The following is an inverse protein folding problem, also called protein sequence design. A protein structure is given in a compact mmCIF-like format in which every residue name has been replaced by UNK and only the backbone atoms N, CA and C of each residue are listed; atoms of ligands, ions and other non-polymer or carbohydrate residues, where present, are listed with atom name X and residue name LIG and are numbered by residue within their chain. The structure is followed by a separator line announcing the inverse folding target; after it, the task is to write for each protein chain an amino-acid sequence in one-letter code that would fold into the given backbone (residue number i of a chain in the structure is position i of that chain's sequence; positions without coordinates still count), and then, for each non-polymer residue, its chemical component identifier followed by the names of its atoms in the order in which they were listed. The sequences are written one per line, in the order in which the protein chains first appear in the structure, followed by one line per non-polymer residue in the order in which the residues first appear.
data_IF_708407784484
#
_entry.id   IF_708407784484
#
_cell.length_a   1.000
_cell.length_b   1.000
_cell.length_c   1.000
_cell.angle_alpha   90.00
_cell.angle_beta   90.00
_cell.angle_gamma   90.00
#
_symmetry.space_group_name_H-M   'P 1'
#
loop_
_entity.id
_entity.type
_entity.pdbx_description
1 polymer ?
#
# COMPACT_ATOMS: atom_id res chain seq x y z
N UNK A 1 -13.04 -9.26 -4.30
CA UNK A 1 -13.18 -7.93 -5.14
C UNK A 1 -14.04 -7.34 -5.30
N UNK A 2 -14.13 -6.46 -4.72
CA UNK A 2 -15.81 -5.37 -4.37
C UNK A 2 -15.52 -4.10 -5.18
N UNK A 3 -16.26 -4.19 -6.21
CA UNK A 3 -16.26 -2.63 -7.58
C UNK A 3 -16.26 -1.61 -6.59
N UNK A 4 -15.54 -0.79 -6.59
CA UNK A 4 -15.72 0.71 -5.93
C UNK A 4 -16.12 1.98 -7.00
N UNK A 5 -17.37 2.00 -6.99
CA UNK A 5 -17.65 3.36 -7.70
C UNK A 5 -18.08 4.15 -6.75
N UNK A 6 -18.05 5.76 -7.55
CA UNK A 6 -17.34 7.01 -7.37
C UNK A 6 -19.12 8.16 -7.75
N UNK A 7 -20.24 7.70 -7.16
CA UNK A 7 -21.31 8.14 -7.96
C UNK A 7 -21.25 10.00 -7.44
N UNK A 8 -21.54 11.10 -7.83
CA UNK A 8 -22.35 12.02 -7.44
C UNK A 8 -23.44 12.27 -7.10
N UNK A 9 -23.79 12.65 -6.02
CA UNK A 9 -24.77 13.54 -5.32
C UNK A 9 -24.58 14.99 -4.55
N UNK A 10 -24.87 16.13 -5.08
CA UNK A 10 -25.44 17.36 -4.70
C UNK A 10 -26.16 17.82 -3.25
N UNK A 11 -26.55 18.42 -2.63
CA UNK A 11 -27.37 19.06 -2.14
C UNK A 11 -27.18 20.29 -1.94
N UNK A 12 -26.37 21.18 -1.75
CA UNK A 12 -25.77 22.26 -1.65
C UNK A 12 -25.19 23.42 -2.77
N UNK A 13 -25.32 24.96 -2.56
CA UNK A 13 -25.29 25.94 -4.21
C UNK A 13 -23.60 26.27 -3.44
N UNK A 14 -23.19 25.48 -3.06
CA UNK A 14 -21.23 25.92 -3.01
C UNK A 14 -20.74 26.08 -4.78
N UNK A 15 -20.37 26.73 -4.75
CA UNK A 15 -20.26 27.04 -6.48
C UNK A 15 -19.28 25.74 -6.63
N UNK A 16 -19.40 24.96 -7.84
CA UNK A 16 -18.80 24.12 -8.08
C UNK A 16 -17.82 24.40 -9.20
N UNK A 17 -16.52 24.72 -9.19
CA UNK A 17 -15.70 24.70 -9.98
C UNK A 17 -14.29 23.90 -9.40
N UNK A 18 -14.23 22.51 -10.38
CA UNK A 18 -12.56 22.05 -10.48
C UNK A 18 -11.85 23.03 -11.41
N UNK A 19 -10.70 23.42 -10.47
CA UNK A 19 -10.54 24.26 -11.62
C UNK A 19 -9.26 24.22 -12.57
N UNK A 20 -9.29 24.64 -13.44
CA UNK A 20 -8.19 24.56 -14.98
C UNK A 20 -7.15 24.63 -14.46
N UNK A 21 -6.12 24.79 -14.09
CA UNK A 21 -4.93 24.96 -13.82
C UNK A 21 -4.88 23.40 -12.92
N UNK A 22 -5.83 23.22 -11.94
CA UNK A 22 -5.91 22.20 -11.27
C UNK A 22 -5.92 20.94 -12.18
N UNK A 23 -6.98 21.27 -13.18
CA UNK A 23 -7.21 19.84 -14.37
C UNK A 23 -5.54 19.62 -15.20
N UNK A 24 -5.18 20.96 -15.47
CA UNK A 24 -4.31 20.48 -16.62
C UNK A 24 -3.06 20.13 -16.04
N UNK A 25 -3.08 20.53 -14.13
CA UNK A 25 -1.78 19.34 -13.44
C UNK A 25 -1.94 18.32 -13.36
N UNK A 26 -3.21 17.61 -13.27
CA UNK A 26 -3.54 16.64 -13.26
C UNK A 26 -3.40 16.13 -14.41
N UNK A 27 -3.91 15.86 -15.95
CA UNK A 27 -3.69 15.71 -16.85
C UNK A 27 -2.32 15.76 -17.35
N UNK A 28 -1.29 16.46 -17.09
CA UNK A 28 0.24 16.46 -17.30
C UNK A 28 0.22 15.28 -16.36
N UNK A 29 -0.08 15.25 -14.98
CA UNK A 29 0.27 13.95 -14.36
C UNK A 29 0.46 13.10 -14.72
N UNK A 30 -0.82 12.61 -15.82
CA UNK A 30 -1.21 11.20 -15.83
C UNK A 30 -0.06 11.65 -17.12
N UNK A 31 -0.25 11.97 -18.05
CA UNK A 31 1.16 11.63 -18.91
C UNK A 31 2.15 11.49 -18.65
N UNK A 32 3.20 12.55 -17.89
CA UNK A 32 4.54 12.46 -17.57
C UNK A 32 4.66 11.30 -17.05
N UNK A 33 3.68 10.41 -15.61
CA UNK A 33 3.86 9.70 -15.28
C UNK A 33 4.06 7.92 -16.37
N UNK A 34 3.16 8.40 -17.37
CA UNK A 34 2.63 7.03 -18.16
C UNK A 34 1.67 6.08 -17.32
N UNK A 35 0.54 6.58 -16.61
CA UNK A 35 -0.25 6.02 -15.81
C UNK A 35 -1.51 5.82 -17.00
N UNK A 36 -1.66 4.92 -17.14
CA UNK A 36 -2.96 4.27 -17.93
C UNK A 36 -4.11 4.77 -17.85
N UNK A 37 -4.51 5.06 -16.54
CA UNK A 37 -5.46 5.46 -16.25
C UNK A 37 -6.29 5.63 -14.57
N UNK A 38 -6.32 7.11 -14.17
CA UNK A 38 -6.30 7.63 -13.30
C UNK A 38 -8.18 8.32 -12.63
N UNK A 39 -8.49 7.93 -11.53
CA UNK A 39 -10.22 8.82 -11.24
C UNK A 39 -10.14 9.46 -10.14
N UNK A 40 -10.83 10.69 -9.77
CA UNK A 40 -10.81 11.78 -9.24
C UNK A 40 -11.89 11.99 -8.09
N UNK A 41 -11.93 11.93 -7.33
CA UNK A 41 -13.43 12.58 -6.57
C UNK A 41 -13.01 13.29 -5.80
N UNK A 42 -13.81 14.67 -5.55
CA UNK A 42 -13.87 16.00 -4.34
C UNK A 42 -14.98 15.83 -3.86
N UNK A 43 -15.11 15.80 -2.24
CA UNK A 43 -16.32 15.84 -1.88
C UNK A 43 -15.82 17.74 -0.76
N UNK A 44 -17.29 18.02 -0.32
CA UNK A 44 -17.01 19.71 0.41
C UNK A 44 -18.31 19.15 0.60
N UNK A 45 -18.25 19.42 2.34
CA UNK A 45 -19.73 18.98 3.19
C UNK A 45 -19.76 17.30 2.99
N UNK A 46 -20.97 17.42 2.49
CA UNK A 46 -21.73 16.25 2.40
C UNK A 46 -22.29 15.74 1.36
N UNK A 47 -21.56 16.92 -0.17
CA UNK A 47 -21.34 17.03 -1.49
C UNK A 47 -20.53 16.38 -2.21
N UNK A 48 -20.51 15.80 -3.17
CA UNK A 48 -19.73 14.87 -4.08
C UNK A 48 -19.54 16.70 -4.92
N UNK A 49 -18.52 17.12 -5.71
CA UNK A 49 -18.45 18.20 -6.07
C UNK A 49 -17.67 17.76 -7.61
N UNK A 50 -16.91 17.40 -7.57
CA UNK A 50 -15.79 16.52 -9.02
C UNK A 50 -16.10 15.45 -8.65
N UNK A 51 -16.07 14.50 -10.36
CA UNK A 51 -15.73 13.47 -10.24
C UNK A 51 -14.98 13.28 -11.80
N UNK A 52 -13.88 13.02 -11.73
CA UNK A 52 -13.35 13.37 -13.20
C UNK A 52 -12.17 11.61 -13.37
N UNK A 53 -12.80 11.72 -14.46
CA UNK A 53 -11.42 10.25 -15.04
C UNK A 53 -10.39 10.90 -16.18
N UNK A 54 -9.31 9.99 -16.30
CA UNK A 54 -8.54 10.44 -16.99
C UNK A 54 -7.66 8.80 -17.64
N UNK A 55 -6.96 8.88 -19.16
CA UNK A 55 -6.37 7.97 -19.28
C UNK A 55 -7.73 7.15 -19.99
N UNK A 56 -7.35 5.51 -19.90
CA UNK A 56 -7.89 4.42 -20.12
C UNK A 56 -7.82 3.82 -19.19
N UNK A 57 -8.94 2.24 -19.47
CA UNK A 57 -9.24 1.81 -18.32
C UNK A 57 -8.19 0.11 -18.62
N UNK A 58 -7.77 0.35 -19.92
CA UNK A 58 -6.88 -0.71 -20.11
C UNK A 58 -5.92 -0.62 -21.46
N UNK A 59 -4.42 -0.91 -21.20
CA UNK A 59 -3.44 -0.56 -22.25
C UNK A 59 -3.94 -1.23 -23.58
N UNK A 60 -3.99 -0.07 -24.11
CA UNK A 60 -3.94 -0.45 -25.89
C UNK A 60 -5.64 -1.25 -26.18
N UNK A 61 -6.23 -0.27 -25.44
CA UNK A 61 -7.83 -0.27 -25.51
C UNK A 61 -8.10 1.01 -25.44
N UNK A 62 -9.62 1.49 -26.26
CA UNK A 62 -10.15 2.28 -26.09
C UNK A 62 -10.64 3.10 -24.78
N UNK A 63 -11.21 2.38 -24.04
CA UNK A 63 -12.08 2.71 -23.50
C UNK A 63 -11.24 3.57 -22.37
N UNK A 64 -12.16 4.93 -22.12
CA UNK A 64 -11.92 6.05 -21.30
C UNK A 64 -11.79 5.58 -19.46
N UNK A 65 -11.22 6.03 -18.64
CA UNK A 65 -11.39 6.11 -17.00
C UNK A 65 -12.67 7.59 -16.98
N UNK A 66 -13.66 6.85 -16.21
CA UNK A 66 -14.89 8.17 -16.16
C UNK A 66 -15.29 7.45 -14.69
N UNK A 67 -16.37 8.46 -14.36
CA UNK A 67 -16.88 8.21 -13.03
C UNK A 67 -17.79 7.06 -12.78
N UNK A 68 -17.85 5.89 -13.95
CA UNK A 68 -18.46 4.52 -13.88
C UNK A 68 -17.18 3.00 -13.98
N UNK A 69 -16.04 3.79 -13.80
CA UNK A 69 -14.90 3.01 -14.23
C UNK A 69 -14.71 2.55 -12.39
N UNK A 70 -14.41 1.45 -12.91
CA UNK A 70 -13.93 0.66 -11.25
C UNK A 70 -12.72 0.51 -11.10
N UNK A 71 -11.92 0.93 -9.78
CA UNK A 71 -10.53 0.59 -9.68
C UNK A 71 -10.53 -0.58 -8.46
N UNK A 72 -9.47 -0.83 -8.04
CA UNK A 72 -9.79 -1.44 -6.78
C UNK A 72 -8.95 -1.30 -5.92
N UNK A 73 -10.00 -0.52 -4.39
CA UNK A 73 -9.84 -0.11 -3.53
C UNK A 73 -8.56 -0.97 -2.59
N UNK A 74 -7.59 -1.17 -2.94
CA UNK A 74 -6.73 -1.99 -2.42
C UNK A 74 -6.48 -2.73 -1.21
N UNK A 75 -6.06 -1.62 -0.21
CA UNK A 75 -5.82 -1.46 1.21
C UNK A 75 -6.58 -0.28 1.73
N UNK A 76 -6.98 0.55 0.84
CA UNK A 76 -7.94 1.40 1.39
C UNK A 76 -9.32 0.36 1.68
N UNK A 77 -9.71 -0.43 1.26
CA UNK A 77 -10.67 -1.45 1.31
C UNK A 77 -10.40 -1.96 2.76
N UNK A 78 -9.76 -1.57 3.86
CA UNK A 78 -9.03 -2.01 4.91
C UNK A 78 -10.14 -0.95 5.98
N UNK A 79 -10.17 0.28 5.50
CA UNK A 79 -10.46 1.27 6.42
C UNK A 79 -12.27 1.44 5.81
N UNK A 80 -12.73 0.98 4.74
CA UNK A 80 -14.02 0.74 4.31
C UNK A 80 -14.30 -0.52 5.30
N UNK A 81 -13.88 -1.72 5.25
CA UNK A 81 -13.91 -2.73 6.48
C UNK A 81 -13.77 -2.84 7.27
N UNK A 82 -13.77 -1.30 7.80
CA UNK A 82 -14.13 -1.36 9.50
C UNK A 82 -14.99 -0.51 9.46
N UNK A 83 -15.77 0.44 8.33
CA UNK A 83 -17.11 1.63 8.86
C UNK A 83 -17.93 0.54 8.36
N UNK A 84 -18.42 -0.06 7.43
CA UNK A 84 -19.83 -0.29 6.91
C UNK A 84 -20.30 -2.02 8.03
N UNK A 85 -18.94 -2.35 8.37
CA UNK A 85 -18.48 -3.01 9.96
C UNK A 85 -19.03 -2.61 11.26
N UNK A 86 -18.26 -1.61 11.47
CA UNK A 86 -19.06 -1.13 12.72
C UNK A 86 -20.50 -1.30 12.71
N UNK A 87 -20.97 -0.13 11.66
CA UNK A 87 -22.50 0.28 11.46
C UNK A 87 -23.62 -0.58 12.05
N UNK A 88 -23.56 -1.66 10.79
CA UNK A 88 -24.60 -2.79 11.33
C UNK A 88 -24.02 -4.01 12.39
N UNK A 89 -23.01 -3.62 12.86
CA UNK A 89 -22.97 -4.62 14.32
C UNK A 89 -23.68 -3.83 15.39
N UNK A 90 -23.37 -2.53 15.24
CA UNK A 90 -24.92 -2.05 15.92
C UNK A 90 -26.09 -1.95 15.61
N UNK A 91 -26.29 -2.70 14.54
CA UNK A 91 -27.37 -3.08 14.25
C UNK A 91 -27.46 -4.68 14.22
N UNK A 92 -26.32 -5.33 14.89
CA UNK A 92 -26.41 -6.93 15.23
C UNK A 92 -26.05 -7.88 14.31
N UNK A 93 -25.17 -7.55 13.08
CA UNK A 93 -25.46 -8.01 12.06
C UNK A 93 -24.39 -8.15 10.99
N UNK A 94 -23.09 -7.78 11.42
CA UNK A 94 -22.33 -7.54 10.77
C UNK A 94 -20.73 -8.20 10.68
N UNK A 95 -19.75 -7.88 9.57
CA UNK A 95 -18.33 -8.57 9.74
C UNK A 95 -17.69 -8.12 8.79
N UNK A 96 -16.45 -7.87 8.26
CA UNK A 96 -15.63 -7.48 7.44
C UNK A 96 -15.54 -6.54 5.82
N UNK A 97 -16.33 -5.62 5.35
CA UNK A 97 -16.56 -5.21 3.96
C UNK A 97 -16.18 -3.63 3.59
N UNK A 98 -17.39 -2.52 3.19
CA UNK A 98 -17.21 -1.73 2.10
C UNK A 98 -17.08 -0.23 2.98
N UNK A 99 -16.33 0.52 2.01
CA UNK A 99 -15.35 2.24 2.78
C UNK A 99 -16.51 3.83 2.85
N UNK A 100 -16.34 4.47 1.70
CA UNK A 100 -16.60 5.74 1.75
C UNK A 100 -17.16 6.67 2.89
N UNK A 101 -18.39 5.85 3.04
CA UNK A 101 -18.94 6.29 4.61
C UNK A 101 -18.16 6.90 5.36
N UNK A 102 -17.24 6.03 5.77
CA UNK A 102 -16.49 6.54 6.48
C UNK A 102 -15.88 7.80 6.97
N UNK A 103 -15.36 8.62 5.57
CA UNK A 103 -14.82 9.77 5.22
C UNK A 103 -16.06 10.83 5.65
N UNK A 104 -17.20 10.47 5.01
CA UNK A 104 -18.40 11.71 5.72
C UNK A 104 -18.70 11.47 7.37
N UNK A 105 -18.30 10.21 7.89
CA UNK A 105 -19.01 9.66 9.54
C UNK A 105 -17.99 10.34 10.26
N UNK A 106 -16.52 10.33 10.02
CA UNK A 106 -15.35 11.34 10.67
C UNK A 106 -15.54 12.26 10.24
N UNK A 107 -16.00 13.12 9.16
CA UNK A 107 -15.36 14.10 9.32
C UNK A 107 -17.26 15.42 9.36
N UNK A 108 -17.90 14.04 9.96
CA UNK A 108 -19.43 14.48 10.78
C UNK A 108 -19.40 14.76 12.27
N UNK A 109 -17.86 14.21 13.01
CA UNK A 109 -17.30 13.68 13.95
C UNK A 109 -18.42 13.22 14.70
N UNK A 110 -18.64 11.83 14.82
CA UNK A 110 -19.48 10.88 15.04
C UNK A 110 -20.97 10.98 14.70
N UNK A 111 -21.41 12.06 13.83
CA UNK A 111 -22.71 12.35 13.01
C UNK A 111 -22.73 11.64 11.41
N UNK A 112 -23.64 11.36 11.29
CA UNK A 112 -23.89 10.90 9.98
C UNK A 112 -25.99 11.13 9.64
N UNK A 113 -25.85 11.29 8.39
CA UNK A 113 -27.66 12.53 8.09
C UNK A 113 -27.85 12.71 9.51
N UNK A 114 -27.42 14.03 10.14
CA UNK A 114 -28.08 14.42 11.23
C UNK A 114 -27.91 14.30 12.48
N UNK A 115 -27.85 12.43 12.03
CA UNK A 115 -28.17 11.60 13.64
C UNK A 115 -27.05 11.83 14.19
N UNK A 116 -26.69 11.99 15.58
CA UNK A 116 -25.23 11.36 16.34
C UNK A 116 -25.09 9.67 16.67
N UNK A 117 -24.45 9.38 16.27
CA UNK A 117 -23.59 7.67 16.21
C UNK A 117 -23.10 7.50 17.19
N UNK A 118 -22.30 7.69 17.40
CA UNK A 118 -20.07 8.29 18.30
C UNK A 118 -20.27 9.38 18.68
N UNK A 119 -19.74 9.19 19.90
CA UNK A 119 -20.16 10.47 21.24
C UNK A 119 -18.47 11.12 20.51
N UNK A 120 -18.52 12.17 20.37
CA UNK A 120 -17.73 13.68 20.22
C UNK A 120 -16.24 13.32 21.11
N UNK A 121 -16.76 12.82 22.56
CA UNK A 121 -15.61 12.74 23.14
C UNK A 121 -15.07 11.21 22.43
N UNK A 122 -15.30 10.08 22.19
CA UNK A 122 -14.71 9.15 21.65
C UNK A 122 -14.38 9.05 20.54
N UNK A 123 -14.72 10.08 19.53
CA UNK A 123 -14.29 10.24 18.22
C UNK A 123 -13.20 11.31 18.55
N UNK A 124 -12.85 11.90 19.37
CA UNK A 124 -11.69 12.91 19.62
C UNK A 124 -10.54 11.87 19.80
N UNK A 125 -10.95 10.72 21.06
CA UNK A 125 -10.15 9.84 20.92
C UNK A 125 -9.72 9.13 20.29
N UNK A 126 -10.47 8.37 19.33
CA UNK A 126 -9.94 7.54 18.48
C UNK A 126 -9.14 8.82 17.29
N UNK A 127 -9.25 10.08 17.03
CA UNK A 127 -8.22 10.82 16.19
C UNK A 127 -7.39 11.35 17.37
N UNK A 128 -7.24 10.81 18.65
CA UNK A 128 -5.98 11.50 19.15
C UNK A 128 -5.06 10.98 19.17
N UNK A 129 -3.65 11.60 19.23
CA UNK A 129 -2.51 11.00 19.36
C UNK A 129 -1.94 9.90 20.13
N UNK A 130 -1.98 8.51 19.95
CA UNK A 130 -1.96 7.35 20.61
C UNK A 130 -0.45 6.84 20.89
N UNK A 131 0.12 6.70 19.57
CA UNK A 131 1.38 6.79 19.61
C UNK A 131 2.45 7.81 19.25
N UNK A 132 3.79 8.41 19.66
CA UNK A 132 4.47 9.55 19.07
C UNK A 132 5.19 8.89 17.89
N UNK A 133 5.58 9.79 16.48
CA UNK A 133 5.87 9.32 15.61
C UNK A 133 6.99 10.58 15.18
N UNK A 134 8.37 9.91 15.78
CA UNK A 134 9.83 10.69 15.55
C UNK A 134 9.58 11.38 14.04
N UNK A 135 9.42 12.96 14.38
CA UNK A 135 10.00 13.68 12.88
C UNK A 135 11.31 14.37 12.79
N UNK A 136 11.44 13.68 11.72
CA UNK A 136 13.42 13.97 11.28
C UNK A 136 12.90 15.39 10.34
N UNK A 137 14.04 16.17 10.20
CA UNK A 137 13.84 17.23 9.28
C UNK A 137 13.32 16.65 7.61
N UNK A 138 13.86 15.16 6.97
CA UNK A 138 13.07 14.80 5.87
C UNK A 138 12.01 14.33 6.19
N UNK A 139 11.66 13.90 7.04
CA UNK A 139 10.22 13.27 7.83
C UNK A 139 9.37 14.24 7.57
N UNK A 140 9.44 15.42 7.92
CA UNK A 140 8.93 16.58 7.45
C UNK A 140 8.92 17.59 6.03
N UNK A 141 9.69 17.79 5.62
CA UNK A 141 9.95 18.07 4.06
C UNK A 141 9.08 16.91 3.42
N UNK A 142 9.47 15.25 3.19
CA UNK A 142 8.84 14.81 2.67
C UNK A 142 7.14 14.30 2.71
N UNK A 143 6.73 14.80 4.09
CA UNK A 143 4.96 14.55 4.40
C UNK A 143 4.49 15.90 4.93
N UNK A 144 5.39 17.10 4.45
CA UNK A 144 4.50 18.57 4.82
C UNK A 144 4.11 18.74 6.13
N UNK A 145 4.52 18.23 7.07
CA UNK A 145 4.38 18.49 8.17
C UNK A 145 5.26 19.66 9.21
N UNK A 146 4.40 20.41 10.03
CA UNK A 146 5.13 21.07 10.42
C UNK A 146 5.57 20.95 11.87
N UNK A 147 4.41 20.34 12.80
CA UNK A 147 4.70 20.59 14.01
C UNK A 147 4.90 18.40 14.78
N UNK A 148 4.01 18.36 14.39
CA UNK A 148 3.80 16.58 14.83
C UNK A 148 3.84 15.57 14.21
N UNK A 149 3.66 14.29 14.22
CA UNK A 149 3.04 13.04 13.63
C UNK A 149 3.34 12.12 14.52
N UNK A 150 2.00 11.42 14.47
CA UNK A 150 1.32 10.19 15.30
C UNK A 150 0.20 9.39 14.74
N UNK A 151 0.56 8.08 15.39
CA UNK A 151 -0.66 6.94 15.06
C UNK A 151 -1.86 7.28 16.19
N UNK A 152 -2.88 7.38 15.70
CA UNK A 152 -3.99 7.25 16.32
C UNK A 152 -4.73 6.01 15.83
N UNK A 153 -6.16 5.13 16.52
CA UNK A 153 -6.83 4.42 16.21
C UNK A 153 -7.43 4.27 15.11
N UNK A 154 -6.72 3.40 13.92
CA UNK A 154 -6.28 2.96 12.87
C UNK A 154 -6.23 4.51 11.47
N UNK A 155 -5.76 5.62 12.23
CA UNK A 155 -5.06 6.57 11.04
C UNK A 155 -3.86 7.23 11.68
N UNK A 156 -3.18 7.46 10.78
CA UNK A 156 -1.96 8.10 10.65
C UNK A 156 -2.56 9.55 11.02
N UNK A 157 -2.22 10.57 12.26
CA UNK A 157 -2.65 11.76 12.67
C UNK A 157 -1.63 12.68 13.25
N UNK A 158 -1.27 13.67 12.24
CA UNK A 158 -0.21 14.66 11.93
C UNK A 158 -1.19 16.13 12.03
N UNK A 159 -0.03 16.86 11.59
CA UNK A 159 -0.73 18.56 10.54
C UNK A 159 -0.14 18.01 9.24
N UNK A 160 -1.03 18.71 8.10
CA UNK A 160 -0.72 19.32 7.08
C UNK A 160 -0.45 20.58 7.22
N UNK A 161 0.43 21.20 6.79
CA UNK A 161 0.96 22.45 6.91
C UNK A 161 0.09 23.33 7.97
N UNK A 162 0.05 22.28 9.45
CA UNK A 162 -0.74 23.15 10.31
C UNK A 162 -1.99 22.68 10.78
N UNK A 163 -2.57 22.26 9.37
CA UNK A 163 -3.92 21.72 9.80
C UNK A 163 -4.01 20.46 10.19
N UNK A 164 -5.19 19.90 11.24
CA UNK A 164 -5.58 18.94 11.78
C UNK A 164 -5.51 17.66 10.47
N UNK A 165 -4.88 16.76 10.03
CA UNK A 165 -5.03 15.77 9.60
C UNK A 165 -4.92 14.11 9.90
N UNK A 166 -6.06 13.28 9.45
CA UNK A 166 -6.19 11.79 9.57
C UNK A 166 -6.16 11.61 8.40
N UNK A 167 -5.36 10.30 8.10
CA UNK A 167 -4.87 9.97 7.06
C UNK A 167 -4.44 7.94 6.63
N UNK A 168 -4.56 7.44 5.66
CA UNK A 168 -3.92 6.60 5.38
C UNK A 168 -3.55 5.93 3.82
N UNK A 169 -3.00 5.07 3.71
CA UNK A 169 -2.85 4.51 2.44
C UNK A 169 -2.94 2.95 2.39
N UNK A 170 -3.19 2.69 1.13
CA UNK A 170 -2.81 1.10 0.69
C UNK A 170 -2.22 1.00 -0.94
N UNK A 171 -2.38 -0.55 -0.92
CA UNK A 171 -1.53 -1.01 -2.08
C UNK A 171 -1.69 -2.65 -2.45
N UNK A 172 -1.54 -2.90 -2.91
CA UNK A 172 -2.51 -4.64 -3.57
C UNK A 172 -2.62 -4.69 -5.18
N UNK A 173 -2.37 -5.97 -5.95
CA UNK A 173 -2.98 -6.80 -6.91
C UNK A 173 -2.71 -5.20 -8.07
N UNK A 174 -1.66 -4.71 -8.35
CA UNK A 174 -1.65 -3.96 -9.73
C UNK A 174 -1.78 -2.61 -9.05
N UNK A 175 -2.59 -1.92 -7.75
CA UNK A 175 -3.28 -0.62 -7.80
C UNK A 175 -2.81 -0.66 -6.41
N UNK A 176 -2.71 1.39 -6.32
CA UNK A 176 -2.09 1.95 -5.01
C UNK A 176 -3.72 2.93 -4.79
N UNK A 177 -3.22 3.38 -3.55
CA UNK A 177 -4.65 3.70 -2.66
C UNK A 177 -4.31 4.65 -1.49
N UNK A 178 -4.89 6.24 -1.69
CA UNK A 178 -4.46 7.29 -0.57
C UNK A 178 -5.99 7.89 -0.46
N UNK A 179 -5.57 8.27 0.65
CA UNK A 179 -7.36 8.92 2.26
C UNK A 179 -6.67 9.98 3.06
N UNK A 180 -6.88 10.70 2.78
CA UNK A 180 -6.79 12.17 4.22
C UNK A 180 -8.45 12.95 4.38
N UNK A 181 -8.23 13.54 5.38
CA UNK A 181 -9.20 14.24 5.99
C UNK A 181 -8.62 15.30 6.64
N UNK A 182 -9.04 16.54 6.88
CA UNK A 182 -8.76 17.49 7.55
C UNK A 182 -10.56 17.89 8.31
N UNK A 183 -10.39 17.57 9.34
CA UNK A 183 -11.98 17.68 10.18
C UNK A 183 -12.32 18.77 10.39
N UNK A 184 -11.29 19.91 10.72
CA UNK A 184 -11.37 21.38 11.15
C UNK A 184 -12.66 21.95 9.99
N UNK A 185 -11.83 21.69 8.70
CA UNK A 185 -11.80 22.18 7.33
C UNK A 185 -13.02 21.33 6.36
N UNK A 186 -13.47 20.46 7.26
CA UNK A 186 -14.19 19.98 6.61
C UNK A 186 -14.26 19.21 5.12
N UNK A 187 -12.92 18.89 4.98
CA UNK A 187 -12.67 18.47 3.93
C UNK A 187 -11.57 16.99 3.81
N UNK A 188 -12.18 16.30 2.94
CA UNK A 188 -11.74 15.11 2.54
C UNK A 188 -11.07 14.92 1.25
N UNK A 189 -10.37 14.00 0.92
CA UNK A 189 -9.56 13.76 -0.18
C UNK A 189 -9.65 12.02 -0.41
N UNK A 190 -9.65 11.10 -1.70
CA UNK A 190 -9.06 10.07 -1.84
C UNK A 190 -8.82 9.66 -3.27
N UNK A 191 -7.42 9.09 -3.15
CA UNK A 191 -6.94 8.98 -4.83
C UNK A 191 -6.76 7.52 -4.85
N UNK A 192 -7.29 7.25 -6.19
CA UNK A 192 -6.57 5.38 -6.97
C UNK A 192 -6.27 5.57 -7.57
N UNK A 193 -5.72 4.55 -8.15
CA UNK A 193 -3.91 4.82 -8.92
C UNK A 193 -4.12 3.06 -9.11
N UNK A 194 -4.18 2.69 -10.52
CA UNK A 194 -4.25 1.23 -11.44
C UNK A 194 -2.78 0.88 -11.51
N UNK A 195 -1.65 1.75 -11.27
CA UNK A 195 -0.45 1.14 -11.44
C UNK A 195 0.36 1.11 -10.66
N UNK A 196 1.69 0.21 -9.69
CA UNK A 196 2.62 0.58 -9.20
C UNK A 196 3.74 1.80 -9.79
N UNK A 197 3.99 1.83 -10.64
CA UNK A 197 4.69 2.43 -11.61
C UNK A 197 5.01 3.81 -11.36
N UNK A 198 4.21 4.33 -10.53
CA UNK A 198 3.93 5.46 -9.88
C UNK A 198 3.57 5.68 -8.49
N UNK A 199 5.00 5.03 -7.43
CA UNK A 199 4.48 4.85 -6.40
C UNK A 199 4.69 5.93 -5.31
N UNK A 200 4.33 7.44 -5.63
CA UNK A 200 4.52 8.67 -4.87
C UNK A 200 3.24 9.66 -5.19
N UNK A 201 2.34 8.65 -6.19
CA UNK A 201 1.18 10.07 -7.38
C UNK A 201 -0.23 10.73 -6.38
N UNK A 202 -0.56 9.35 -5.91
CA UNK A 202 -1.65 9.45 -5.03
C UNK A 202 -1.24 10.11 -3.70
N UNK A 203 -0.34 10.52 -3.30
CA UNK A 203 -0.14 11.35 -2.44
C UNK A 203 0.52 13.11 -2.93
N UNK A 204 1.44 12.74 -3.26
CA UNK A 204 1.24 14.72 -4.67
C UNK A 204 -0.03 14.46 -4.87
N UNK A 205 -1.06 14.16 -5.24
CA UNK A 205 -1.84 14.81 -5.96
C UNK A 205 -2.80 14.95 -4.96
N UNK A 206 -3.09 14.14 -3.73
CA UNK A 206 -3.94 14.80 -2.32
C UNK A 206 -3.05 15.76 -2.09
N UNK A 207 -1.86 16.11 -1.93
CA UNK A 207 -1.24 17.47 -1.19
C UNK A 207 -2.03 18.66 -2.35
N UNK A 208 -1.46 18.29 -3.82
CA UNK A 208 -2.04 19.57 -4.34
C UNK A 208 -3.63 19.73 -4.49
N UNK A 209 -4.27 18.68 -4.15
CA UNK A 209 -5.78 18.92 -4.12
C UNK A 209 -5.60 19.46 -2.60
N UNK A 210 -5.37 19.41 -1.43
CA UNK A 210 -5.52 20.41 0.25
C UNK A 210 -5.12 21.26 -0.12
N UNK A 211 -3.90 22.27 -0.38
CA UNK A 211 -3.36 22.90 -1.07
C UNK A 211 -4.32 24.20 -1.99
N UNK A 212 -4.67 23.36 -2.77
CA UNK A 212 -5.75 24.25 -3.78
C UNK A 212 -6.98 24.70 -2.71
N UNK A 213 -7.90 23.45 -2.32
CA UNK A 213 -9.01 23.74 -1.52
C UNK A 213 -9.19 24.13 -0.03
N UNK A 214 -7.56 24.18 0.47
CA UNK A 214 -7.06 25.42 1.65
C UNK A 214 -7.14 26.65 1.45
N UNK A 215 -6.84 27.52 0.00
CA UNK A 215 -6.12 28.44 -0.82
C UNK A 215 -4.87 28.72 -0.50
N UNK A 216 -4.18 27.94 -0.06
CA UNK A 216 -2.60 27.91 0.00
C UNK A 216 -1.96 27.08 -1.01
N UNK A 217 -0.84 28.41 -2.04
CA UNK A 217 0.02 28.12 -2.64
C UNK A 217 1.27 26.91 -2.52
N UNK A 218 1.26 25.77 -3.67
CA UNK A 218 1.54 24.87 -3.21
C UNK A 218 3.35 25.06 -3.37
N UNK A 219 4.04 24.35 -2.20
CA UNK A 219 5.05 24.69 -2.31
C UNK A 219 5.76 23.95 -2.78
N UNK A 220 5.75 23.36 -3.96
CA UNK A 220 6.41 22.44 -4.78
C UNK A 220 5.66 21.55 -5.58
N UNK A 221 6.18 21.35 -6.65
CA UNK A 221 5.71 19.99 -7.45
C UNK A 221 6.16 18.67 -7.45
N UNK A 222 5.48 18.39 -6.45
CA UNK A 222 5.86 16.72 -5.96
C UNK A 222 5.21 15.85 -7.15
N UNK A 223 5.36 15.85 -8.14
CA UNK A 223 4.96 15.21 -9.46
C UNK A 223 6.44 15.02 -10.00
N UNK A 224 6.82 16.47 -10.61
CA UNK A 224 7.84 16.68 -11.48
C UNK A 224 9.32 16.37 -10.36
N UNK A 225 9.04 16.18 -9.31
CA UNK A 225 9.98 15.96 -8.49
C UNK A 225 10.42 14.45 -8.34
N UNK A 226 9.00 14.05 -8.39
CA UNK A 226 8.83 12.16 -8.14
C UNK A 226 9.92 12.02 -9.52
N UNK A 227 9.00 12.70 -10.57
CA UNK A 227 10.00 12.29 -12.06
C UNK A 227 11.59 11.74 -12.69
N UNK A 228 11.61 13.09 -11.86
CA UNK A 228 13.10 13.23 -11.72
C UNK A 228 13.96 12.23 -11.08
N UNK A 229 13.34 12.00 -9.89
CA UNK A 229 13.87 11.22 -8.89
C UNK A 229 13.57 9.34 -9.36
N UNK A 230 12.66 9.29 -10.69
CA UNK A 230 12.10 8.16 -11.46
C UNK A 230 13.68 7.26 -12.02
N UNK A 231 13.90 7.67 -12.54
CA UNK A 231 15.65 7.06 -13.36
C UNK A 231 16.32 6.85 -12.49
N UNK A 232 16.72 7.19 -11.21
CA UNK A 232 17.69 6.76 -9.85
C UNK A 232 17.05 5.82 -8.87
N UNK A 233 15.42 5.92 -9.25
CA UNK A 233 14.74 5.16 -8.35
C UNK A 233 14.40 3.20 -9.01
N UNK A 234 14.57 3.66 -10.69
CA UNK A 234 14.29 2.65 -11.65
C UNK A 234 15.55 1.51 -11.62
N UNK A 235 16.89 2.33 -11.85
CA UNK A 235 18.07 2.01 -11.58
C UNK A 235 18.94 1.21 -10.51
N UNK A 236 18.62 1.73 -9.64
CA UNK A 236 18.85 1.43 -7.80
C UNK A 236 18.21 0.04 -8.11
N UNK A 237 16.85 -0.15 -8.22
CA UNK A 237 16.10 -1.64 -8.60
C UNK A 237 16.81 -2.50 -9.31
N UNK A 238 17.00 -2.23 -10.79
CA UNK A 238 17.78 -3.07 -11.74
C UNK A 238 19.09 -3.47 -11.37
N UNK A 239 19.94 -2.65 -10.65
CA UNK A 239 21.49 -3.34 -10.51
C UNK A 239 20.99 -3.58 -9.19
N UNK A 240 20.54 -3.57 -8.07
CA UNK A 240 20.02 -4.44 -7.36
C UNK A 240 19.70 -6.12 -7.77
N UNK A 241 18.67 -6.03 -8.72
CA UNK A 241 18.07 -7.51 -9.52
C UNK A 241 19.46 -8.21 -10.48
N UNK A 242 20.14 -7.26 -10.58
CA UNK A 242 21.38 -6.91 -11.47
C UNK A 242 22.31 -8.29 -10.31
N UNK A 243 22.61 -7.31 -9.31
CA UNK A 243 23.65 -8.07 -8.21
C UNK A 243 23.29 -9.31 -7.69
N UNK A 244 22.19 -9.70 -7.65
CA UNK A 244 21.36 -11.05 -6.85
C UNK A 244 21.55 -11.89 -8.02
N UNK A 245 21.07 -11.71 -9.52
CA UNK A 245 21.16 -12.31 -10.42
C UNK A 245 22.84 -13.14 -10.80
N UNK A 246 23.94 -12.28 -10.79
CA UNK A 246 25.18 -12.20 -11.05
C UNK A 246 25.71 -12.61 -9.96
N UNK A 247 25.34 -12.71 -9.05
CA UNK A 247 25.88 -13.93 -7.82
C UNK A 247 25.54 -15.44 -7.87
N UNK A 248 24.65 -16.02 -8.71
CA UNK A 248 24.43 -17.23 -8.92
C UNK A 248 25.57 -17.88 -9.84
N UNK A 249 26.37 -18.47 -9.12
CA UNK A 249 27.45 -19.26 -9.48
C UNK A 249 26.87 -20.40 -10.79
N UNK A 250 26.95 -20.29 -12.17
CA UNK A 250 26.23 -21.13 -12.90
C UNK A 250 27.11 -22.75 -12.40
N UNK A 251 26.70 -23.92 -12.86
CA UNK A 251 27.30 -25.18 -12.67
C UNK A 251 27.78 -25.52 -11.21
N UNK A 252 27.29 -24.87 -9.76
CA UNK A 252 27.73 -24.76 -8.71
C UNK A 252 26.54 -25.87 -8.06
N UNK A 253 27.71 -27.05 -7.53
CA UNK A 253 26.65 -28.10 -7.12
C UNK A 253 26.61 -27.92 -4.97
N UNK A 254 25.51 -28.32 -4.39
CA UNK A 254 25.52 -27.97 -3.13
C UNK A 254 26.55 -28.81 -2.34
N UNK A 255 27.30 -28.68 -1.47
CA UNK A 255 28.16 -29.59 -0.08
C UNK A 255 27.50 -30.75 0.41
N UNK A 256 26.12 -31.27 0.02
CA UNK A 256 25.32 -32.19 -0.16
C UNK A 256 24.25 -32.75 -0.58
N UNK A 257 23.67 -33.57 -1.10
CA UNK A 257 22.73 -33.83 -2.00
C UNK A 257 21.45 -33.62 -1.30
N UNK A 258 20.26 -32.68 -2.42
CA UNK A 258 19.24 -32.19 -1.75
C UNK A 258 18.23 -32.55 -0.81
N UNK A 259 18.20 -34.03 -0.84
CA UNK A 259 17.59 -34.79 0.14
C UNK A 259 18.25 -34.39 2.15
N UNK A 260 19.41 -33.90 1.86
CA UNK A 260 19.97 -33.28 3.49
C UNK A 260 19.58 -32.10 3.93
N UNK A 261 18.42 -31.40 3.13
CA UNK A 261 18.22 -30.32 2.94
C UNK A 261 16.69 -30.50 2.55
N UNK A 262 16.03 -31.19 2.17
CA UNK A 262 14.70 -31.63 2.24
C UNK A 262 13.99 -31.60 3.68
N UNK A 263 13.13 -31.14 4.18
CA UNK A 263 12.66 -31.72 5.28
C UNK A 263 11.44 -30.90 5.60
N UNK A 264 10.70 -30.63 6.98
CA UNK A 264 9.87 -29.80 7.05
C UNK A 264 10.53 -28.83 8.36
N UNK A 265 10.66 -27.86 8.27
CA UNK A 265 11.05 -26.24 9.79
C UNK A 265 9.83 -25.52 9.67
N UNK A 266 10.03 -25.42 11.10
CA UNK A 266 8.80 -24.71 11.65
C UNK A 266 9.80 -22.79 12.29
N UNK A 267 8.94 -22.19 12.25
CA UNK A 267 9.14 -20.98 13.06
C UNK A 267 7.90 -20.11 14.03
N UNK A 268 7.89 -19.90 14.89
CA UNK A 268 6.71 -19.72 15.80
C UNK A 268 5.42 -18.33 15.22
N UNK A 269 6.42 -18.06 14.36
CA UNK A 269 5.82 -16.59 13.76
C UNK A 269 5.24 -16.90 12.44
N UNK A 270 6.09 -17.45 11.57
CA UNK A 270 6.19 -17.79 10.22
C UNK A 270 5.13 -19.18 9.56
N UNK A 271 5.34 -20.27 10.22
CA UNK A 271 4.40 -21.28 11.06
C UNK A 271 5.89 -22.06 9.75
N UNK A 272 5.12 -23.34 9.38
CA UNK A 272 5.56 -24.46 8.44
C UNK A 272 6.26 -23.99 7.46
N UNK A 273 7.31 -23.98 6.99
CA UNK A 273 8.03 -24.52 6.00
C UNK A 273 8.15 -25.43 5.27
N UNK A 274 7.69 -26.58 4.68
CA UNK A 274 8.01 -27.40 3.98
C UNK A 274 9.02 -27.63 2.77
N UNK A 275 9.84 -28.56 2.73
CA UNK A 275 11.33 -28.28 1.56
C UNK A 275 10.86 -30.18 0.84
N UNK A 276 10.78 -29.79 -0.45
CA UNK A 276 10.71 -31.68 -1.18
C UNK A 276 11.78 -30.94 -2.28
N UNK A 277 12.00 -32.37 -2.87
CA UNK A 277 12.59 -32.38 -4.48
C UNK A 277 11.18 -32.89 -5.32
N UNK A 278 11.09 -31.60 -6.33
CA UNK A 278 9.77 -31.81 -7.02
C UNK A 278 11.10 -31.16 -8.54
N UNK A 279 10.61 -32.79 -9.08
CA UNK A 279 11.57 -32.99 -10.34
C UNK A 279 12.76 -32.59 -10.59
N UNK A 280 13.50 -33.01 -9.46
CA UNK A 280 14.93 -32.65 -9.35
C UNK A 280 15.68 -31.69 -8.49
N UNK A 281 14.48 -30.62 -8.49
CA UNK A 281 14.97 -29.08 -8.12
C UNK A 281 14.33 -29.64 -6.22
N UNK A 282 15.09 -28.82 -5.31
CA UNK A 282 14.85 -28.53 -4.24
C UNK A 282 13.82 -27.71 -4.54
N UNK A 283 12.64 -27.32 -3.65
CA UNK A 283 11.38 -26.45 -4.17
C UNK A 283 10.89 -25.99 -2.00
N UNK A 284 10.55 -25.18 -1.99
CA UNK A 284 9.91 -24.65 -0.99
C UNK A 284 8.83 -24.49 -0.80
N UNK A 285 7.88 -24.99 0.13
CA UNK A 285 6.72 -24.60 0.37
C UNK A 285 6.39 -23.53 1.43
N UNK A 286 5.57 -22.66 1.47
CA UNK A 286 5.50 -21.37 2.44
C UNK A 286 3.98 -21.53 2.22
N UNK A 287 2.62 -21.74 3.08
CA UNK A 287 1.48 -21.56 3.35
C UNK A 287 0.94 -22.07 1.95
N UNK A 288 0.52 -21.28 0.83
CA UNK A 288 0.20 -21.15 -0.58
C UNK A 288 0.98 -21.30 -1.72
N UNK A 289 2.74 -20.27 -1.39
CA UNK A 289 3.34 -20.03 -1.82
C UNK A 289 4.57 -21.17 -2.17
N UNK A 290 4.88 -21.25 -3.41
CA UNK A 290 6.18 -21.62 -3.96
C UNK A 290 7.78 -21.42 -4.46
N UNK A 291 8.76 -21.79 -4.31
CA UNK A 291 9.43 -21.42 -4.27
C UNK A 291 10.61 -22.16 -5.12
N UNK A 292 11.20 -22.27 -6.32
CA UNK A 292 12.40 -22.98 -6.45
C UNK A 292 14.30 -22.45 -5.40
N UNK A 293 14.36 -23.41 -5.22
CA UNK A 293 15.70 -23.31 -4.22
C UNK A 293 16.68 -23.59 -5.46
N UNK A 294 17.66 -22.30 -6.06
CA UNK A 294 18.70 -22.51 -6.82
C UNK A 294 19.94 -21.92 -6.04
N UNK A 295 20.56 -23.66 -6.17
CA UNK A 295 21.48 -23.24 -5.49
C UNK A 295 22.79 -22.32 -6.00
N UNK A 296 23.86 -21.91 -5.17
CA UNK A 296 24.37 -20.55 -4.93
C UNK A 296 25.71 -20.77 -4.71
N UNK A 297 26.28 -21.55 -3.62
CA UNK A 297 27.21 -21.52 -2.80
C UNK A 297 27.31 -22.03 -1.27
N UNK A 298 27.85 -23.04 -1.23
CA UNK A 298 27.78 -23.94 0.13
C UNK A 298 26.65 -23.93 0.72
N UNK A 299 26.17 -23.53 1.42
CA UNK A 299 24.98 -24.04 2.11
C UNK A 299 23.39 -22.94 1.73
N UNK A 300 23.83 -21.77 0.77
CA UNK A 300 23.37 -20.76 0.47
C UNK A 300 22.50 -21.04 -1.23
N UNK A 301 21.48 -20.82 -0.89
CA UNK A 301 20.34 -20.95 -2.09
C UNK A 301 19.36 -19.55 -2.09
N UNK A 302 19.22 -19.11 -3.85
CA UNK A 302 18.29 -18.03 -4.19
C UNK A 302 16.90 -19.00 -3.94
N UNK A 303 16.39 -18.15 -3.40
CA UNK A 303 14.73 -18.25 -3.59
C UNK A 303 14.32 -17.50 -4.14
N UNK A 304 13.47 -18.37 -5.31
CA UNK A 304 13.04 -17.97 -6.31
C UNK A 304 11.61 -18.06 -6.35
N UNK A 305 10.61 -17.38 -6.34
CA UNK A 305 9.33 -17.71 -6.12
C UNK A 305 8.57 -18.20 -7.67
N UNK A 306 7.76 -18.70 -7.19
CA UNK A 306 7.10 -19.18 -8.71
C UNK A 306 5.46 -18.42 -9.03
N UNK A 307 5.26 -17.79 -8.12
CA UNK A 307 4.11 -16.14 -8.49
C UNK A 307 5.35 -15.20 -9.00
N UNK A 308 4.78 -14.79 -9.64
CA UNK A 308 5.41 -13.54 -10.46
C UNK A 308 5.54 -11.99 -9.92
N UNK A 309 4.53 -11.59 -9.27
CA UNK A 309 4.74 -10.56 -7.66
C UNK A 309 5.42 -11.01 -6.77
N UNK A 310 5.37 -12.64 -6.32
CA UNK A 310 6.05 -12.92 -5.19
C UNK A 310 7.42 -12.87 -5.42
N UNK A 311 8.02 -12.87 -6.43
CA UNK A 311 9.09 -13.32 -7.07
C UNK A 311 9.88 -11.72 -7.19
N UNK A 312 8.88 -11.14 -7.84
CA UNK A 312 9.45 -9.81 -7.80
C UNK A 312 9.90 -9.06 -6.21
N UNK A 313 9.04 -9.16 -5.64
CA UNK A 313 9.28 -8.49 -4.29
C UNK A 313 9.83 -9.24 -3.30
N UNK A 314 10.00 -10.48 -3.00
CA UNK A 314 10.89 -11.35 -2.34
C UNK A 314 11.63 -12.47 -2.70
N UNK A 315 12.41 -12.05 -4.15
CA UNK A 315 13.47 -12.79 -4.28
C UNK A 315 14.67 -12.59 -3.53
N UNK A 316 15.13 -13.34 -2.58
CA UNK A 316 16.43 -13.43 -1.54
C UNK A 316 17.15 -14.38 -1.27
N UNK A 317 18.16 -14.56 -0.43
CA UNK A 317 18.95 -15.73 -0.26
C UNK A 317 17.99 -16.04 0.95
N UNK A 318 18.06 -17.53 0.85
CA UNK A 318 17.84 -18.99 2.12
C UNK A 318 19.47 -19.09 2.29
N UNK A 319 19.88 -19.80 3.32
CA UNK A 319 20.99 -20.33 3.66
C UNK A 319 20.29 -20.89 4.90
N UNK A 320 21.30 -22.42 4.51
CA UNK A 320 20.78 -23.70 5.41
C UNK A 320 22.18 -23.36 6.67
N UNK A 321 21.83 -23.78 7.77
CA UNK A 321 22.76 -23.81 8.98
C UNK A 321 23.18 -25.60 9.39
N UNK A 322 24.05 -25.61 10.05
CA UNK A 322 24.31 -27.08 10.45
C UNK A 322 23.88 -27.09 12.04
N UNK A 323 23.52 -28.27 12.49
CA UNK A 323 23.56 -27.98 13.83
C UNK A 323 25.23 -28.52 14.31
N UNK A 324 24.87 -29.18 15.66
CA UNK A 324 26.28 -29.68 16.35
C UNK A 324 26.79 -30.72 15.55
N UNK A 325 25.46 -31.29 15.47
CA UNK A 325 25.99 -32.94 14.57
C UNK A 325 26.38 -32.57 13.23
N UNK A 326 26.37 -31.42 12.36
CA UNK A 326 27.14 -31.30 11.40
C UNK A 326 25.98 -32.03 10.30
N UNK A 327 24.62 -32.59 10.57
CA UNK A 327 23.33 -32.02 10.05
C UNK A 327 22.75 -31.01 9.70
N UNK A 328 21.87 -30.81 8.79
CA UNK A 328 21.03 -29.34 8.32
C UNK A 328 19.75 -29.14 9.60
N UNK A 329 20.17 -28.19 10.52
CA UNK A 329 19.69 -27.97 11.66
C UNK A 329 18.69 -26.49 11.59
N UNK A 330 18.57 -25.64 10.60
CA UNK A 330 18.03 -24.65 10.33
C UNK A 330 18.42 -24.11 8.78
N UNK A 331 17.18 -22.85 8.38
CA UNK A 331 17.07 -22.52 7.55
C UNK A 331 16.53 -20.69 7.91
N UNK A 332 17.51 -20.07 6.95
CA UNK A 332 17.39 -18.29 7.29
C UNK A 332 17.19 -17.97 6.00
N UNK A 333 16.25 -17.06 5.93
CA UNK A 333 15.94 -16.37 4.71
C UNK A 333 15.56 -15.06 5.26
N UNK A 334 15.66 -13.91 3.91
CA UNK A 334 14.82 -12.40 4.56
C UNK A 334 13.79 -12.71 3.62
N UNK A 335 12.42 -12.53 4.42
CA UNK A 335 11.46 -11.64 3.66
C UNK A 335 11.14 -10.48 3.94
N UNK A 336 11.08 -9.41 2.81
CA UNK A 336 11.62 -7.90 3.12
C UNK A 336 12.22 -7.51 4.16
N UNK A 337 11.33 -6.90 5.41
CA UNK A 337 12.69 -6.25 6.53
C UNK A 337 13.10 -7.25 7.51
N UNK A 338 12.10 -8.61 7.16
CA UNK A 338 12.31 -9.39 8.20
C UNK A 338 13.28 -10.63 8.19
N UNK A 339 13.83 -11.90 9.07
CA UNK A 339 14.66 -12.60 9.11
C UNK A 339 13.49 -13.77 9.50
N UNK A 340 13.05 -14.50 8.29
CA UNK A 340 12.99 -16.15 8.87
C UNK A 340 13.95 -16.98 9.03
N UNK A 341 13.65 -17.54 10.50
CA UNK A 341 14.81 -18.14 10.81
C UNK A 341 14.03 -19.27 11.83
N UNK A 342 13.51 -20.56 10.43
CA UNK A 342 13.30 -21.87 10.91
C UNK A 342 14.38 -23.02 11.09
N UNK A 343 13.54 -23.66 12.35
CA UNK A 343 14.39 -25.00 12.37
C UNK A 343 13.95 -26.26 12.32
N UNK A 344 14.62 -27.04 11.86
CA UNK A 344 14.39 -28.08 11.61
C UNK A 344 13.20 -29.01 12.47
N UNK A 345 12.31 -29.77 11.81
CA UNK A 345 11.43 -30.92 12.83
C UNK A 345 12.12 -32.36 12.60
N UNK A 346 11.87 -32.80 13.53
CA UNK A 346 12.65 -34.38 13.57
C UNK A 346 11.31 -34.87 13.34
N UNK A 347 11.41 -35.74 12.26
CA UNK A 347 10.26 -36.95 11.43
C UNK A 347 9.39 -37.44 12.74
N UNK A 348 8.09 -37.45 12.94
CA UNK A 348 7.31 -38.48 13.61
C UNK A 348 7.33 -39.77 12.88
#
# INVERSE_FOLDING_TARGET
MWPTLISAQSKSDVPNRFPAELDAYIAKAVEDWEIPGLSIAIVRNDSVIVVKGYGVREMGKPDKVDEHTVFDAASLTKSFTATAVAMLVDEGKLRWDDPSRWLRFHLGDGTWEGRRLVSEAAMQEMHSPQLIIPTTPAFRTARLVNFFAAYGLGFQVMDYRGHPMLWHTGGGDGQLAYMALLPREKLGVAILVNTWIAPVIHGTLAARVLDTYLDITPLRDGSAEGLQGRPAQQQRTRDARKAVRDSIVRGSTPPRPLSAYAGSYIDSLYGDLTMRIERGALVLRMGREAADLVHRRAHTFLVRWRDPVFDELFTTNGTFTAGTSGAVDAFTMRLNRDTIAVRRVAER
#
